data_IF_120968180840
#
_entry.id   IF_120968180840
#
_cell.length_a   1.000
_cell.length_b   1.000
_cell.length_c   1.000
_cell.angle_alpha   90.00
_cell.angle_beta   90.00
_cell.angle_gamma   90.00
#
_symmetry.space_group_name_H-M   'P 1'
#
loop_
_entity.id
_entity.type
_entity.pdbx_description
1 polymer ?
#
# COMPACT_ATOMS: atom_id res chain seq x y z
N UNK A 1 5.00 -37.84 -4.84
CA UNK A 1 4.31 -36.28 -5.49
C UNK A 1 5.56 -35.28 -5.54
N UNK A 2 5.97 -34.90 -4.91
CA UNK A 2 7.26 -33.86 -4.73
C UNK A 2 8.41 -34.46 -5.63
N UNK A 3 8.78 -35.58 -5.58
CA UNK A 3 9.97 -36.45 -6.22
C UNK A 3 9.61 -36.10 -7.94
N UNK A 4 8.58 -36.40 -7.96
CA UNK A 4 7.70 -36.44 -9.86
C UNK A 4 8.25 -34.58 -10.42
N UNK A 5 7.41 -34.48 -9.27
CA UNK A 5 7.62 -32.56 -9.48
C UNK A 5 8.98 -32.26 -9.79
N UNK A 6 9.99 -32.76 -9.01
CA UNK A 6 11.26 -32.18 -8.89
C UNK A 6 11.99 -32.86 -10.44
N UNK A 7 11.60 -33.79 -10.35
CA UNK A 7 12.32 -34.50 -11.75
C UNK A 7 11.21 -34.24 -13.35
N UNK A 8 9.94 -33.78 -13.17
CA UNK A 8 9.96 -32.94 -14.19
C UNK A 8 10.77 -31.64 -14.65
N UNK A 9 10.65 -30.94 -13.29
CA UNK A 9 11.09 -29.68 -13.51
C UNK A 9 12.69 -29.55 -14.35
N UNK A 10 13.36 -30.81 -13.86
CA UNK A 10 14.72 -31.19 -14.25
C UNK A 10 14.98 -31.59 -15.40
N UNK A 11 13.83 -32.40 -16.18
CA UNK A 11 13.79 -32.19 -17.65
C UNK A 11 13.20 -31.15 -18.23
N UNK A 12 12.16 -30.49 -17.73
CA UNK A 12 12.49 -29.12 -18.46
C UNK A 12 13.19 -28.48 -18.49
N UNK A 13 14.56 -27.87 -17.28
CA UNK A 13 15.68 -27.36 -17.88
C UNK A 13 16.41 -28.02 -18.67
N UNK A 14 16.57 -29.08 -18.74
CA UNK A 14 17.66 -29.82 -19.51
C UNK A 14 16.89 -29.83 -21.04
N UNK A 15 15.84 -29.95 -21.12
CA UNK A 15 15.26 -29.56 -22.68
C UNK A 15 15.67 -27.89 -23.00
N UNK A 16 15.18 -26.61 -21.86
CA UNK A 16 15.73 -25.57 -22.25
C UNK A 16 17.19 -25.20 -22.54
N UNK A 17 17.77 -25.92 -22.20
CA UNK A 17 19.42 -26.38 -22.46
C UNK A 17 19.84 -26.66 -23.40
N UNK A 18 19.12 -27.57 -24.30
CA UNK A 18 19.41 -28.47 -24.95
C UNK A 18 20.40 -29.45 -24.87
N UNK A 19 20.17 -30.25 -23.72
CA UNK A 19 20.86 -30.95 -22.92
C UNK A 19 19.82 -32.55 -22.53
N UNK A 20 18.93 -32.73 -22.76
CA UNK A 20 18.37 -33.90 -22.76
C UNK A 20 19.02 -34.98 -23.31
N UNK A 21 19.07 -36.42 -22.84
CA UNK A 21 19.75 -37.57 -22.88
C UNK A 21 18.59 -38.32 -23.62
N UNK A 22 18.25 -38.84 -24.65
CA UNK A 22 17.60 -39.88 -25.45
C UNK A 22 16.33 -40.44 -24.07
N UNK A 23 16.87 -41.00 -22.98
CA UNK A 23 15.95 -41.69 -22.12
C UNK A 23 15.19 -40.86 -21.10
N UNK A 24 15.44 -39.14 -21.19
CA UNK A 24 15.02 -38.04 -20.94
C UNK A 24 14.15 -37.31 -21.47
N UNK A 25 14.30 -37.39 -22.94
CA UNK A 25 13.80 -37.36 -24.26
C UNK A 25 12.17 -37.89 -23.85
N UNK A 26 12.39 -39.31 -23.75
CA UNK A 26 11.22 -40.43 -23.66
C UNK A 26 10.46 -40.25 -22.64
N UNK A 27 11.46 -39.92 -21.41
CA UNK A 27 10.53 -39.82 -20.11
C UNK A 27 9.63 -38.31 -20.06
N UNK A 28 10.05 -37.49 -20.34
CA UNK A 28 9.67 -35.85 -20.93
C UNK A 28 8.12 -36.07 -21.84
N UNK A 29 8.54 -36.85 -22.84
CA UNK A 29 6.85 -37.06 -24.06
C UNK A 29 6.11 -38.03 -23.05
N UNK A 30 6.64 -38.85 -22.86
CA UNK A 30 5.67 -39.59 -21.70
C UNK A 30 4.66 -39.30 -20.84
N UNK A 31 5.47 -37.83 -20.09
CA UNK A 31 4.71 -36.99 -18.89
C UNK A 31 4.21 -36.15 -19.89
N UNK A 32 4.08 -35.54 -20.48
CA UNK A 32 3.65 -34.61 -21.86
C UNK A 32 2.19 -35.39 -22.27
N UNK A 33 2.42 -36.42 -22.86
CA UNK A 33 1.28 -37.58 -23.11
C UNK A 33 0.37 -37.93 -22.08
N UNK A 34 0.49 -38.05 -20.78
CA UNK A 34 -0.10 -38.09 -19.49
C UNK A 34 -1.58 -37.43 -19.02
N UNK A 35 -1.40 -36.06 -19.61
CA UNK A 35 -2.21 -35.58 -19.76
C UNK A 35 -2.22 -34.04 -20.23
N UNK A 36 -3.29 -33.80 -20.96
CA UNK A 36 -3.56 -32.36 -22.14
C UNK A 36 -3.15 -31.28 -21.47
N UNK A 37 -2.98 -31.02 -20.29
CA UNK A 37 -3.17 -29.71 -19.47
C UNK A 37 -1.57 -29.66 -19.33
N UNK A 38 -0.59 -31.38 -19.57
CA UNK A 38 0.63 -31.40 -19.03
C UNK A 38 1.61 -30.44 -20.21
N UNK A 39 1.03 -30.88 -21.63
CA UNK A 39 1.73 -30.19 -22.79
C UNK A 39 1.72 -28.69 -22.95
N UNK A 40 0.44 -27.92 -22.70
CA UNK A 40 -0.34 -26.68 -22.91
C UNK A 40 0.79 -25.87 -21.69
N UNK A 41 0.89 -26.86 -20.13
CA UNK A 41 1.77 -26.24 -19.68
C UNK A 41 3.65 -25.65 -20.22
N UNK A 42 3.45 -27.16 -20.90
CA UNK A 42 5.16 -27.37 -21.26
C UNK A 42 5.32 -26.37 -22.82
N UNK A 43 4.59 -25.89 -22.99
CA UNK A 43 4.43 -25.08 -24.36
C UNK A 43 4.34 -24.03 -23.77
N UNK A 44 3.84 -23.70 -22.78
CA UNK A 44 3.82 -21.57 -22.31
C UNK A 44 5.12 -21.78 -21.38
N UNK A 45 5.75 -22.36 -21.43
CA UNK A 45 6.95 -22.16 -20.76
C UNK A 45 8.26 -22.41 -21.78
N UNK A 46 8.31 -23.21 -22.78
CA UNK A 46 9.08 -23.57 -23.49
C UNK A 46 8.97 -22.84 -25.46
N UNK A 47 8.06 -22.47 -25.58
CA UNK A 47 7.64 -21.83 -26.66
C UNK A 47 8.20 -20.38 -26.53
N UNK A 48 9.58 -20.28 -27.73
CA UNK A 48 10.14 -18.71 -27.89
C UNK A 48 8.75 -17.74 -28.30
N UNK A 49 7.62 -18.12 -29.49
CA UNK A 49 6.82 -17.21 -29.56
C UNK A 49 6.28 -16.70 -28.72
N UNK A 50 5.22 -17.45 -27.88
CA UNK A 50 4.35 -17.63 -26.84
C UNK A 50 5.09 -16.93 -25.16
N UNK A 51 6.56 -17.35 -25.39
CA UNK A 51 7.46 -16.23 -24.55
C UNK A 51 7.15 -14.84 -24.80
N UNK A 52 7.55 -14.77 -26.18
CA UNK A 52 8.08 -13.18 -26.53
C UNK A 52 6.72 -12.77 -26.31
N UNK A 53 5.74 -13.60 -26.77
CA UNK A 53 4.13 -12.64 -26.63
C UNK A 53 4.14 -12.35 -25.36
N UNK A 54 4.12 -13.15 -24.23
CA UNK A 54 3.91 -13.20 -23.00
C UNK A 54 5.30 -11.55 -22.34
N UNK A 55 6.13 -12.00 -22.56
CA UNK A 55 7.53 -11.02 -22.18
C UNK A 55 6.89 -9.78 -23.34
N UNK A 56 6.60 -9.73 -24.04
CA UNK A 56 5.98 -7.86 -24.13
C UNK A 56 4.85 -7.88 -23.83
N UNK A 57 3.98 -8.25 -23.33
CA UNK A 57 2.85 -8.12 -22.06
C UNK A 57 3.70 -7.79 -20.77
N UNK A 58 4.70 -8.70 -20.17
CA UNK A 58 4.94 -8.29 -19.12
C UNK A 58 6.14 -6.76 -19.15
N UNK A 59 6.77 -7.04 -20.26
CA UNK A 59 7.66 -5.50 -20.12
C UNK A 59 6.91 -4.67 -20.89
N UNK A 60 5.89 -4.58 -21.00
CA UNK A 60 4.67 -3.13 -21.26
C UNK A 60 4.54 -2.94 -20.08
N UNK A 61 4.71 -1.15 -19.41
CA UNK A 61 4.38 -0.79 -18.38
C UNK A 61 3.41 -0.06 -17.89
N UNK A 62 2.76 -1.07 -18.78
CA UNK A 62 0.91 -0.37 -18.77
C UNK A 62 0.27 -1.19 -18.04
N UNK A 63 0.59 -1.67 -17.08
CA UNK A 63 -0.11 -2.49 -15.95
C UNK A 63 -1.85 -2.08 -15.78
N UNK A 64 -2.86 -1.58 -16.17
CA UNK A 64 -3.68 -0.47 -16.73
C UNK A 64 -4.03 -1.47 -17.64
N UNK A 65 -3.57 -1.50 -19.21
CA UNK A 65 -3.96 -2.30 -20.04
C UNK A 65 -3.79 -3.74 -19.93
N UNK A 66 -2.77 -4.12 -19.40
CA UNK A 66 -3.00 -5.54 -18.84
C UNK A 66 -4.14 -5.83 -17.79
N UNK A 67 -4.39 -5.00 -17.11
CA UNK A 67 -5.43 -5.23 -15.99
C UNK A 67 -6.75 -5.47 -16.92
N UNK A 68 -7.05 -4.71 -17.45
CA UNK A 68 -8.33 -4.50 -18.36
C UNK A 68 -8.07 -5.97 -19.06
N UNK A 69 -7.48 -6.11 -20.08
CA UNK A 69 -7.44 -7.98 -20.50
C UNK A 69 -7.23 -8.76 -19.24
N UNK A 70 -7.20 -9.22 -18.23
CA UNK A 70 -6.99 -9.67 -17.11
C UNK A 70 -8.55 -9.87 -16.93
N UNK A 71 -9.24 -8.57 -16.50
CA UNK A 71 -10.58 -8.15 -15.93
C UNK A 71 -11.74 -9.26 -17.74
N UNK A 72 -11.62 -9.27 -18.61
CA UNK A 72 -11.99 -9.31 -19.42
C UNK A 72 -11.93 -10.92 -19.62
N UNK A 73 -10.83 -11.34 -19.48
CA UNK A 73 -10.29 -13.06 -19.39
C UNK A 73 -10.97 -13.57 -18.43
N UNK A 74 -11.03 -13.03 -17.12
CA UNK A 74 -11.35 -13.55 -16.02
C UNK A 74 -13.43 -13.46 -16.11
N UNK A 75 -13.94 -12.55 -16.54
CA UNK A 75 -15.16 -12.46 -16.81
C UNK A 75 -15.48 -13.47 -18.44
N UNK A 76 -15.23 -13.55 -18.78
CA UNK A 76 -15.16 -14.08 -20.44
C UNK A 76 -15.01 -15.80 -19.37
N UNK A 77 -14.53 -16.16 -19.04
CA UNK A 77 -14.12 -17.74 -18.37
C UNK A 77 -14.75 -17.79 -17.74
N UNK A 78 -15.59 -16.71 -16.88
CA UNK A 78 -16.93 -17.14 -15.50
C UNK A 78 -18.20 -17.93 -17.21
N UNK A 79 -18.09 -17.64 -18.22
CA UNK A 79 -19.38 -17.76 -19.00
C UNK A 79 -19.02 -19.72 -19.06
N UNK A 80 -18.11 -20.27 -18.78
CA UNK A 80 -17.84 -21.60 -18.77
C UNK A 80 -17.91 -22.45 -17.68
N UNK A 81 -18.83 -21.73 -16.83
CA UNK A 81 -19.42 -22.94 -15.43
C UNK A 81 -19.29 -22.33 -14.42
N UNK A 82 -18.61 -21.01 -14.08
CA UNK A 82 -18.56 -20.50 -12.33
C UNK A 82 -19.83 -19.97 -12.78
N UNK A 83 -20.88 -20.52 -11.88
CA UNK A 83 -22.32 -19.92 -11.51
C UNK A 83 -21.71 -19.16 -10.33
N UNK A 84 -22.26 -17.31 -10.98
CA UNK A 84 -22.48 -16.19 -10.11
C UNK A 84 -23.19 -17.21 -9.36
N UNK A 85 -23.31 -16.87 -7.92
CA UNK A 85 -24.49 -16.95 -6.96
C UNK A 85 -24.52 -15.71 -6.23
N UNK A 86 -25.56 -15.13 -7.02
CA UNK A 86 -26.08 -13.97 -5.78
C UNK A 86 -26.42 -14.12 -5.18
N UNK A 87 -25.70 -13.49 -4.34
CA UNK A 87 -25.73 -13.68 -2.66
C UNK A 87 -27.08 -12.41 -2.07
N UNK A 88 -28.07 -12.32 -2.38
CA UNK A 88 -29.29 -11.89 -2.15
C UNK A 88 -30.40 -12.60 -2.41
N UNK A 89 -30.83 -13.28 -1.32
CA UNK A 89 -31.88 -13.72 -1.20
C UNK A 89 -33.19 -12.90 -2.39
N UNK A 90 -33.49 -13.43 -3.77
CA UNK A 90 -34.34 -12.88 -3.85
C UNK A 90 -35.93 -12.75 -3.37
N UNK A 91 -35.97 -11.58 -2.86
CA UNK A 91 -37.56 -11.21 -2.12
C UNK A 91 -38.71 -11.45 -2.74
N UNK A 92 -39.40 -12.80 -2.42
CA UNK A 92 -40.81 -13.23 -2.90
C UNK A 92 -41.51 -11.93 -2.13
N UNK A 93 -42.00 -10.80 -3.26
CA UNK A 93 -42.39 -9.91 -2.59
C UNK A 93 -43.64 -10.80 -2.56
N UNK A 94 -44.60 -10.72 -1.22
CA UNK A 94 -45.41 -11.14 -0.67
C UNK A 94 -46.63 -9.71 -1.27
N UNK A 95 -47.44 -10.00 -1.55
CA UNK A 95 -49.08 -8.83 -2.71
C UNK A 95 -49.57 -8.95 -1.29
N UNK A 96 -49.63 -8.16 0.00
CA UNK A 96 -50.65 -8.09 0.73
C UNK A 96 -51.85 -6.78 -0.17
N UNK A 97 -53.07 -7.37 -0.20
CA UNK A 97 -54.12 -6.72 -0.76
C UNK A 97 -54.47 -5.35 0.31
N UNK A 98 -54.57 -4.11 -0.13
CA UNK A 98 -54.67 -3.00 0.53
C UNK A 98 -56.31 -2.63 0.38
N UNK A 99 -56.56 -3.51 0.66
CA UNK A 99 -58.26 -2.99 1.30
C UNK A 99 -58.37 -3.24 2.32
N UNK A 100 -57.36 -3.93 3.33
CA UNK A 100 -57.95 -4.10 4.82
C UNK A 100 -57.16 -2.85 5.49
N UNK A 101 -55.84 -2.35 4.89
CA UNK A 101 -55.06 -1.74 5.80
C UNK A 101 -55.14 -0.12 5.81
N UNK A 102 -56.27 0.24 5.05
CA UNK A 102 -56.75 1.77 5.03
C UNK A 102 -58.08 1.62 5.78
N UNK A 103 -58.56 1.20 6.56
CA UNK A 103 -59.68 0.73 7.10
C UNK A 103 -58.96 0.92 8.95
N UNK A 104 -57.91 0.72 9.19
CA UNK A 104 -57.36 0.66 10.52
C UNK A 104 -56.50 1.73 10.18
N UNK A 105 -55.93 2.72 9.46
CA UNK A 105 -55.31 4.11 9.52
C UNK A 105 -56.05 5.02 9.58
N UNK A 106 -57.33 4.62 9.35
CA UNK A 106 -58.34 5.90 9.52
C UNK A 106 -58.71 6.05 10.99
N UNK A 107 -58.60 4.96 11.29
CA UNK A 107 -59.76 4.56 12.85
C UNK A 107 -58.36 5.69 13.85
N UNK A 108 -56.71 5.06 13.49
CA UNK A 108 -56.00 5.43 14.46
C UNK A 108 -55.37 6.93 13.87
N UNK A 109 -55.36 7.87 12.93
CA UNK A 109 -55.75 9.06 12.48
C UNK A 109 -56.70 9.75 13.26
N UNK A 110 -57.75 9.56 13.48
CA UNK A 110 -59.11 10.33 13.95
C UNK A 110 -58.63 9.67 15.89
N UNK A 111 -58.23 8.55 16.28
CA UNK A 111 -58.08 8.84 17.55
C UNK A 111 -56.82 9.71 17.82
N UNK A 112 -55.63 9.63 17.08
CA UNK A 112 -54.52 10.65 17.59
C UNK A 112 -54.96 12.30 17.17
N UNK A 113 -55.66 12.26 15.92
CA UNK A 113 -56.18 13.45 16.13
C UNK A 113 -57.51 14.55 17.42
N UNK A 114 -58.09 13.46 17.79
CA UNK A 114 -58.85 13.67 19.06
C UNK A 114 -57.96 13.56 20.47
N UNK A 115 -57.08 12.81 20.47
CA UNK A 115 -55.88 12.90 21.83
C UNK A 115 -54.84 14.08 21.66
N UNK A 116 -54.39 14.45 20.42
CA UNK A 116 -53.95 15.79 20.33
C UNK A 116 -55.14 16.95 20.56
N UNK A 117 -55.90 17.32 20.27
CA UNK A 117 -56.67 18.23 20.44
C UNK A 117 -57.36 18.03 21.83
N UNK A 118 -57.73 17.19 22.73
CA UNK A 118 -57.95 17.13 23.94
C UNK A 118 -56.27 17.54 25.00
N UNK A 119 -54.78 16.97 24.10
CA UNK A 119 -53.75 17.32 25.38
C UNK A 119 -52.88 18.39 24.84
N UNK A 120 -53.15 19.49 23.40
CA UNK A 120 -52.46 20.26 22.92
C UNK A 120 -52.52 21.99 23.33
N UNK A 121 -53.46 21.47 24.79
CA UNK A 121 -52.80 23.38 25.17
C UNK A 121 -52.06 23.29 26.50
N UNK A 122 -50.60 23.11 26.13
CA UNK A 122 -49.88 23.64 27.46
C UNK A 122 -47.96 23.57 26.60
N UNK A 123 -47.65 24.96 26.10
CA UNK A 123 -46.40 25.51 26.57
C UNK A 123 -45.22 24.08 26.18
N UNK A 124 -44.04 24.00 25.48
CA UNK A 124 -43.02 24.68 25.27
C UNK A 124 -42.22 24.41 24.15
N UNK A 125 -41.61 25.53 23.56
CA UNK A 125 -40.41 25.59 22.51
C UNK A 125 -39.71 25.04 22.52
N UNK A 126 -39.41 23.52 21.86
CA UNK A 126 -38.69 22.43 21.46
C UNK A 126 -38.54 22.73 20.38
N UNK A 127 -37.15 23.50 20.09
CA UNK A 127 -36.33 23.28 18.62
C UNK A 127 -36.57 21.72 18.01
N UNK A 128 -36.57 21.60 17.21
CA UNK A 128 -36.59 20.35 15.80
C UNK A 128 -35.62 19.63 16.00
N UNK A 129 -35.28 18.85 16.70
CA UNK A 129 -34.30 17.36 15.71
C UNK A 129 -35.01 17.40 14.58
N UNK A 130 -34.07 17.93 13.20
CA UNK A 130 -34.14 17.20 11.95
C UNK A 130 -33.69 15.65 12.26
N UNK A 131 -34.55 14.88 12.01
CA UNK A 131 -34.57 13.46 11.86
C UNK A 131 -34.15 13.41 10.34
N UNK A 132 -32.87 13.38 10.00
CA UNK A 132 -32.14 12.89 8.99
C UNK A 132 -32.50 11.89 8.66
N UNK A 133 -33.26 11.48 7.76
CA UNK A 133 -33.19 9.84 6.82
C UNK A 133 -32.26 9.41 6.22
N UNK A 134 -31.50 9.10 7.46
CA UNK A 134 -30.50 7.97 6.87
C UNK A 134 -31.06 6.81 6.06
N UNK A 135 -31.38 7.84 5.09
CA UNK A 135 -30.76 6.83 3.50
C UNK A 135 -29.27 6.36 3.61
N UNK A 136 -29.26 4.87 3.58
CA UNK A 136 -27.95 4.45 3.97
C UNK A 136 -27.10 4.44 2.75
N UNK A 137 -26.08 5.45 3.37
CA UNK A 137 -25.01 5.30 2.61
C UNK A 137 -24.14 4.39 2.66
N UNK A 138 -24.24 3.40 1.32
CA UNK A 138 -23.25 2.17 1.32
C UNK A 138 -22.44 3.16 1.29
N UNK A 139 -21.32 2.94 2.51
CA UNK A 139 -19.59 3.14 2.82
C UNK A 139 -19.43 2.47 1.85
N UNK A 140 -19.10 2.57 0.25
CA UNK A 140 -18.40 1.55 -0.63
C UNK A 140 -16.76 2.07 -0.84
N UNK A 141 -15.97 1.16 -0.16
CA UNK A 141 -14.71 0.92 -0.18
C UNK A 141 -14.41 1.01 -1.44
N UNK A 142 -13.86 2.30 -1.49
CA UNK A 142 -12.84 2.72 -2.71
C UNK A 142 -11.27 2.33 -2.44
N UNK A 143 -10.31 2.92 -3.30
CA UNK A 143 -8.96 2.60 -3.32
C UNK A 143 -8.48 4.20 -2.63
N UNK A 144 -7.31 3.64 -2.09
CA UNK A 144 -6.94 4.46 -1.26
C UNK A 144 -6.74 6.30 -2.25
N UNK A 145 -6.06 6.95 -1.03
CA UNK A 145 -6.02 8.51 -1.94
C UNK A 145 -4.70 9.15 -1.27
N UNK A 146 -4.55 10.17 -2.09
CA UNK A 146 -3.75 11.65 -1.46
C UNK A 146 -4.17 12.34 -0.30
N UNK A 147 -3.99 11.62 1.20
CA UNK A 147 -4.58 12.41 2.39
C UNK A 147 -3.76 11.78 3.16
N UNK A 148 -3.39 12.92 4.20
CA UNK A 148 -2.51 12.40 5.04
C UNK A 148 -3.23 13.96 6.03
N UNK A 149 -2.23 13.81 7.69
CA UNK A 149 -2.72 14.93 8.67
C UNK A 149 -1.08 15.56 8.96
N UNK A 150 -0.99 16.68 8.60
CA UNK A 150 0.19 17.33 9.02
C UNK A 150 -0.03 18.10 11.16
N UNK A 151 0.80 17.77 12.09
CA UNK A 151 0.96 17.80 12.99
C UNK A 151 2.16 19.10 12.57
N UNK A 152 1.97 19.83 12.95
CA UNK A 152 2.55 21.47 13.16
C UNK A 152 3.92 20.91 14.98
N UNK A 153 4.85 21.59 15.08
CA UNK A 153 5.85 21.78 16.40
C UNK A 153 4.25 22.14 17.93
N UNK A 154 3.80 22.72 17.75
CA UNK A 154 3.34 23.48 18.71
C UNK A 154 2.01 22.46 18.90
N UNK A 155 1.64 21.83 17.90
CA UNK A 155 0.89 20.29 18.29
C UNK A 155 -0.35 20.62 17.45
N UNK A 156 -0.08 21.45 16.86
CA UNK A 156 -1.72 21.64 15.72
C UNK A 156 -1.89 20.79 14.99
N UNK A 157 -2.96 20.37 14.50
CA UNK A 157 -3.04 19.56 13.34
C UNK A 157 -3.86 20.33 12.41
N UNK A 158 -3.58 19.74 11.15
CA UNK A 158 -3.88 20.05 9.84
C UNK A 158 -4.26 18.94 8.78
N UNK A 159 -5.61 19.04 8.45
CA UNK A 159 -6.28 17.83 7.82
C UNK A 159 -5.65 17.93 6.17
N UNK A 160 -4.90 17.50 5.88
CA UNK A 160 -4.13 18.09 4.66
C UNK A 160 -5.30 18.12 2.84
N UNK A 161 -5.84 16.77 3.41
CA UNK A 161 -6.53 16.29 2.09
C UNK A 161 -8.22 17.78 2.13
N UNK A 162 -8.58 18.61 3.09
CA UNK A 162 -9.05 19.26 3.19
C UNK A 162 -8.87 21.08 2.73
N UNK A 163 -7.32 21.25 2.48
CA UNK A 163 -6.50 21.99 2.26
C UNK A 163 -6.64 22.68 0.92
N UNK A 164 -6.78 24.01 0.56
CA UNK A 164 -6.95 24.04 -1.15
C UNK A 164 -5.42 24.00 -1.50
N UNK A 165 -5.05 23.99 -2.41
CA UNK A 165 -4.15 24.04 -3.23
C UNK A 165 -3.51 25.61 -3.49
N UNK A 166 -2.18 25.26 -3.09
CA UNK A 166 -1.04 26.87 -2.96
C UNK A 166 -1.76 27.82 -1.29
N UNK A 167 -2.22 26.88 -0.88
CA UNK A 167 -2.25 27.59 0.88
C UNK A 167 -1.05 27.38 1.22
N UNK A 168 -0.55 28.81 2.21
CA UNK A 168 0.58 28.88 2.91
C UNK A 168 0.40 28.73 4.13
N UNK A 169 1.00 27.70 5.01
CA UNK A 169 0.96 28.12 6.42
C UNK A 169 2.39 28.54 7.04
N UNK A 170 2.25 29.53 7.60
CA UNK A 170 3.23 30.05 8.56
C UNK A 170 3.71 29.51 9.59
N UNK A 171 5.06 28.80 9.95
CA UNK A 171 5.90 28.51 11.16
C UNK A 171 6.96 29.74 11.38
N UNK A 172 6.91 31.16 11.36
CA UNK A 172 8.10 31.92 11.65
C UNK A 172 8.88 31.57 10.24
N UNK A 173 10.01 31.24 10.57
CA UNK A 173 11.07 31.27 9.57
C UNK A 173 10.92 29.90 8.22
N UNK A 174 10.09 29.35 8.66
CA UNK A 174 9.25 28.02 7.37
C UNK A 174 8.55 28.51 7.04
N UNK A 175 8.01 28.42 5.70
CA UNK A 175 6.80 28.35 4.98
C UNK A 175 6.36 27.16 4.58
N UNK A 176 5.30 26.73 4.87
CA UNK A 176 4.90 25.35 3.95
C UNK A 176 4.20 25.80 2.92
N UNK A 177 4.29 25.25 2.00
CA UNK A 177 2.54 25.68 0.96
C UNK A 177 2.24 23.76 0.50
N UNK A 178 1.20 24.11 0.09
CA UNK A 178 0.77 23.12 -0.34
C UNK A 178 0.72 23.50 -2.00
N UNK A 179 1.03 22.48 -2.69
CA UNK A 179 1.21 22.71 -4.29
C UNK A 179 0.86 21.34 -5.14
N UNK A 180 -0.24 20.75 -5.68
CA UNK A 180 -0.16 20.08 -6.13
C UNK A 180 -0.27 19.11 -5.60
N UNK A 181 -1.22 18.78 -4.29
CA UNK A 181 -1.43 17.56 -3.47
C UNK A 181 0.13 17.35 -2.66
N UNK A 182 1.12 18.27 -2.91
CA UNK A 182 2.16 17.90 -2.16
C UNK A 182 2.69 19.10 -0.91
N UNK A 183 3.51 18.09 0.48
CA UNK A 183 3.72 19.66 1.24
C UNK A 183 4.72 20.15 0.55
N UNK A 184 5.24 21.49 0.84
CA UNK A 184 6.66 22.36 0.39
C UNK A 184 7.33 22.87 1.61
N UNK A 185 8.50 22.46 1.95
CA UNK A 185 8.96 23.45 2.97
C UNK A 185 10.07 24.33 2.63
N UNK A 186 9.36 25.53 2.11
CA UNK A 186 10.70 26.39 2.07
C UNK A 186 11.22 27.57 3.40
N UNK A 187 12.59 27.89 2.91
CA UNK A 187 13.19 28.57 3.86
C UNK A 187 12.83 29.68 4.08
N UNK A 188 12.60 30.97 4.74
CA UNK A 188 12.74 32.48 4.33
C UNK A 188 13.76 32.43 4.56
N UNK A 189 14.25 33.43 3.86
CA UNK A 189 15.72 34.20 3.37
C UNK A 189 16.09 35.02 4.24
N UNK A 190 15.35 35.73 4.77
CA UNK A 190 15.51 37.13 5.85
C UNK A 190 15.28 36.92 7.36
N UNK A 191 15.82 35.60 8.09
CA UNK A 191 15.47 35.31 9.46
C UNK A 191 16.98 35.06 10.27
N UNK A 192 17.09 36.24 11.01
CA UNK A 192 18.13 35.55 11.46
C UNK A 192 17.58 34.81 12.83
N UNK A 193 19.62 33.77 12.40
CA UNK A 193 19.31 32.68 13.44
C UNK A 193 19.23 32.66 14.50
N UNK A 194 18.27 32.79 15.34
CA UNK A 194 18.25 33.22 16.81
C UNK A 194 17.10 31.92 17.69
N UNK A 195 17.73 31.37 18.17
CA UNK A 195 16.51 30.03 18.73
C UNK A 195 17.28 28.78 17.81
N UNK A 196 16.97 27.72 18.77
CA UNK A 196 17.80 26.05 18.22
C UNK A 196 16.24 26.00 17.30
N UNK A 197 15.95 26.29 16.18
CA UNK A 197 14.33 25.41 15.50
C UNK A 197 15.16 23.66 15.11
N UNK A 198 16.62 23.47 15.40
CA UNK A 198 16.80 22.35 15.26
C UNK A 198 15.92 21.30 16.66
N UNK A 199 15.03 21.80 17.18
CA UNK A 199 14.37 20.88 18.22
C UNK A 199 12.54 21.43 18.21
N UNK A 200 12.61 21.67 17.02
CA UNK A 200 11.06 22.13 16.83
C UNK A 200 10.79 20.99 15.46
N UNK A 201 10.65 20.18 15.99
CA UNK A 201 9.54 18.84 15.08
C UNK A 201 8.03 18.90 14.18
N UNK A 202 7.76 19.07 13.41
CA UNK A 202 6.70 18.30 12.35
C UNK A 202 6.42 16.64 12.29
N UNK A 203 5.24 16.53 12.30
CA UNK A 203 5.08 14.94 12.01
C UNK A 203 4.09 14.90 10.46
N UNK A 204 4.52 14.42 9.58
CA UNK A 204 2.99 14.09 8.60
C UNK A 204 2.45 12.19 8.53
N UNK A 205 1.36 12.25 8.97
CA UNK A 205 0.60 11.10 9.23
C UNK A 205 -0.45 10.52 8.19
N UNK A 206 0.25 9.91 7.24
CA UNK A 206 -1.11 8.89 6.42
C UNK A 206 -1.93 7.97 7.29
N UNK A 207 -3.16 8.21 7.07
CA UNK A 207 -4.29 6.57 7.85
C UNK A 207 -4.20 5.73 6.45
N UNK A 208 -4.59 4.50 7.17
CA UNK A 208 -5.44 3.48 6.33
C UNK A 208 -6.23 4.36 5.08
N UNK A 209 -5.45 3.72 3.93
CA UNK A 209 -5.89 4.18 2.90
C UNK A 209 -5.38 5.83 2.17
N UNK A 210 -4.78 5.89 2.58
CA UNK A 210 -3.88 7.27 2.83
C UNK A 210 -2.45 7.46 2.09
N UNK A 211 -1.92 8.32 0.92
CA UNK A 211 -0.23 8.31 0.63
C UNK A 211 -0.42 9.76 0.66
N UNK A 212 0.67 10.00 0.76
CA UNK A 212 1.09 11.68 0.79
C UNK A 212 2.76 11.73 0.58
N UNK A 213 3.03 12.94 -0.41
CA UNK A 213 4.73 13.34 -1.24
C UNK A 213 4.43 14.64 -0.23
N UNK A 214 5.98 14.56 0.06
CA UNK A 214 6.26 15.44 0.55
C UNK A 214 8.10 15.86 0.43
N UNK A 215 8.16 17.48 0.14
CA UNK A 215 9.00 17.85 0.09
C UNK A 215 10.07 18.64 1.47
N UNK A 216 11.17 18.22 1.71
CA UNK A 216 11.67 18.30 3.16
C UNK A 216 12.17 19.81 3.33
N UNK A 217 12.98 20.46 4.27
CA UNK A 217 13.71 21.60 4.31
C UNK A 217 14.99 21.20 3.39
N UNK A 218 15.37 20.32 3.17
CA UNK A 218 16.36 20.35 2.09
C UNK A 218 16.43 20.23 1.35
N UNK A 219 15.22 19.97 0.77
CA UNK A 219 14.60 19.68 -0.84
C UNK A 219 14.88 18.23 -0.78
N UNK A 220 14.95 17.34 -0.11
CA UNK A 220 14.75 15.61 -0.20
C UNK A 220 13.34 15.07 -0.71
N UNK A 221 12.68 14.51 -0.98
CA UNK A 221 11.43 14.17 -1.36
C UNK A 221 10.96 12.72 -0.65
N UNK A 222 10.06 12.50 -0.01
CA UNK A 222 9.58 11.73 0.58
C UNK A 222 8.31 11.22 0.35
N UNK A 223 8.11 10.09 -0.02
CA UNK A 223 6.46 9.38 -0.18
C UNK A 223 6.22 8.50 1.28
N UNK A 224 5.00 8.89 1.63
CA UNK A 224 4.72 8.18 2.92
C UNK A 224 3.67 6.92 2.07
N UNK A 225 3.63 5.74 2.43
CA UNK A 225 2.26 5.28 2.34
C UNK A 225 1.35 4.79 3.16
N UNK A 226 0.31 4.16 3.16
CA UNK A 226 -0.66 3.77 4.09
C UNK A 226 -0.29 3.45 5.35
N UNK A 227 -1.00 3.96 6.28
CA UNK A 227 -0.35 4.09 7.92
C UNK A 227 1.02 3.99 8.22
N UNK A 228 1.62 5.22 7.76
CA UNK A 228 2.62 5.87 7.96
C UNK A 228 2.93 7.43 8.84
N UNK A 229 3.70 7.29 9.26
CA UNK A 229 4.38 8.55 9.69
C UNK A 229 5.69 9.22 10.08
N UNK A 230 6.04 10.08 9.49
CA UNK A 230 7.19 11.07 9.22
C UNK A 230 7.46 12.25 10.39
N UNK A 231 8.23 11.76 11.06
CA UNK A 231 8.77 13.18 11.72
C UNK A 231 10.17 14.19 11.62
N UNK A 232 10.01 14.84 11.77
CA UNK A 232 11.12 15.56 11.15
C UNK A 232 11.09 17.38 11.63
N UNK A 233 12.81 17.89 11.42
CA UNK A 233 12.76 19.23 12.04
C UNK A 233 12.19 20.02 11.02
N UNK A 234 11.62 21.11 11.43
CA UNK A 234 11.07 22.30 10.65
C UNK A 234 12.12 22.90 9.66
N UNK A 235 13.69 22.90 10.23
CA UNK A 235 15.11 23.18 9.50
C UNK A 235 15.62 21.95 10.05
N UNK A 236 16.87 21.56 9.12
CA UNK A 236 17.59 21.01 9.11
C UNK A 236 19.02 21.67 9.25
N UNK A 237 19.77 21.84 10.57
CA UNK A 237 21.04 22.17 10.99
C UNK A 237 22.02 21.68 11.50
N UNK A 238 23.12 21.64 11.50
CA UNK A 238 24.24 21.01 12.24
C UNK A 238 25.14 20.09 11.40
N UNK A 239 25.39 18.91 11.33
CA UNK A 239 26.09 18.02 10.88
C UNK A 239 25.49 16.65 10.34
N UNK A 240 24.39 16.63 10.27
CA UNK A 240 23.45 15.34 9.98
C UNK A 240 21.86 16.06 9.88
N UNK A 241 21.34 15.11 9.26
CA UNK A 241 19.67 15.37 8.65
C UNK A 241 19.17 14.18 9.25
N UNK A 242 18.23 14.54 10.42
CA UNK A 242 17.53 13.16 11.17
C UNK A 242 16.49 13.27 10.86
N UNK A 243 15.51 12.19 10.76
CA UNK A 243 14.34 11.83 10.49
C UNK A 243 13.85 10.85 11.05
N UNK A 244 12.60 10.98 11.58
CA UNK A 244 11.81 9.59 12.26
C UNK A 244 10.73 9.12 11.65
N UNK A 245 10.96 7.34 11.04
CA UNK A 245 10.15 6.91 9.97
C UNK A 245 9.23 5.86 11.25
N UNK A 246 7.60 5.96 11.21
CA UNK A 246 6.81 4.23 11.15
C UNK A 246 6.21 4.14 9.90
N UNK A 247 6.11 2.84 9.71
CA UNK A 247 5.51 2.40 8.27
C UNK A 247 6.62 2.57 7.11
N UNK A 248 5.67 2.77 6.09
CA UNK A 248 6.64 2.77 4.90
C UNK A 248 6.99 4.13 4.49
N UNK A 249 8.12 4.16 3.57
CA UNK A 249 7.97 5.50 2.74
C UNK A 249 9.63 5.59 2.12
N UNK A 250 9.39 5.95 0.59
CA UNK A 250 9.98 5.83 -0.32
C UNK A 250 10.78 7.15 -0.30
N UNK A 251 12.15 7.53 -0.48
CA UNK A 251 12.82 8.65 -0.39
C UNK A 251 13.95 9.31 -1.18
N UNK A 252 13.68 9.79 -1.63
CA UNK A 252 14.72 10.74 -2.85
C UNK A 252 15.57 11.92 -2.46
N UNK A 253 16.80 11.43 -1.71
CA UNK A 253 17.97 12.06 -0.70
C UNK A 253 18.48 13.33 -1.89
N UNK A 254 18.41 14.34 -1.40
CA UNK A 254 19.84 15.06 -2.08
C UNK A 254 20.25 15.29 -1.54
N UNK A 255 21.31 15.54 -2.36
CA UNK A 255 23.49 15.82 -1.92
C UNK A 255 23.62 16.92 -1.02
N UNK A 256 24.07 16.88 -0.11
CA UNK A 256 23.74 18.26 0.83
C UNK A 256 25.49 18.51 1.38
N UNK A 257 26.32 19.61 0.97
CA UNK A 257 27.44 19.99 1.62
C UNK A 257 27.50 20.19 2.99
N UNK A 258 28.15 20.07 3.51
CA UNK A 258 28.52 20.47 5.32
C UNK A 258 29.34 21.91 5.28
N UNK A 259 28.51 22.36 6.16
CA UNK A 259 28.86 23.81 5.96
C UNK A 259 29.90 24.25 6.29
N UNK A 260 30.90 24.60 5.65
CA UNK A 260 32.55 24.88 5.60
C UNK A 260 32.66 25.49 7.35
N UNK A 261 32.92 24.88 8.08
CA UNK A 261 33.24 25.10 9.86
C UNK A 261 35.01 24.85 9.53
N UNK A 262 35.69 25.93 10.24
CA UNK A 262 37.25 25.72 10.69
C UNK A 262 37.99 24.41 9.86
N UNK A 263 37.53 23.42 10.92
CA UNK A 263 37.75 22.09 10.43
C UNK A 263 37.96 21.47 9.27
N UNK A 264 36.59 21.57 8.61
CA UNK A 264 36.89 21.26 6.94
C UNK A 264 37.62 21.74 6.06
N UNK A 265 37.89 23.10 6.05
CA UNK A 265 39.48 24.00 6.08
C UNK A 265 40.39 22.93 5.79
N UNK A 266 40.55 22.52 6.88
CA UNK A 266 41.76 21.77 7.15
C UNK A 266 42.04 20.47 6.00
N UNK A 267 41.22 20.18 5.64
CA UNK A 267 41.19 18.90 4.52
C UNK A 267 40.93 19.08 3.25
N UNK A 268 42.25 19.47 2.85
CA UNK A 268 42.69 19.53 1.36
C UNK A 268 41.83 19.69 0.74
N UNK A 269 40.81 20.85 0.14
CA UNK A 269 39.81 20.86 -0.73
C UNK A 269 38.73 19.53 -0.92
N UNK A 270 38.33 18.48 0.12
CA UNK A 270 36.99 18.17 -0.52
C UNK A 270 36.19 18.33 0.80
N UNK A 271 34.97 18.88 -0.01
CA UNK A 271 33.76 19.02 0.72
C UNK A 271 32.91 17.95 1.48
N UNK A 272 33.42 17.57 2.68
CA UNK A 272 32.53 16.56 3.63
C UNK A 272 30.89 16.71 3.02
N UNK A 273 30.13 15.48 3.04
CA UNK A 273 28.38 15.66 2.71
C UNK A 273 27.72 14.92 3.95
N UNK A 274 27.06 15.78 4.23
CA UNK A 274 26.02 15.94 5.01
C UNK A 274 25.02 14.97 5.45
N UNK A 275 25.23 13.59 6.34
CA UNK A 275 24.53 12.44 5.77
C UNK A 275 22.97 13.18 6.70
N UNK A 276 22.18 12.21 5.95
CA UNK A 276 20.83 11.79 6.17
C UNK A 276 20.19 10.27 6.65
N UNK A 277 20.09 10.79 7.74
CA UNK A 277 19.39 9.45 8.59
C UNK A 277 18.38 9.07 9.10
N UNK A 278 17.42 7.87 8.46
CA UNK A 278 16.32 7.56 8.85
C UNK A 278 16.57 6.76 10.31
N UNK A 279 15.83 7.13 11.22
CA UNK A 279 15.59 6.37 12.57
C UNK A 279 14.24 5.53 12.18
N UNK A 280 14.62 4.61 12.39
CA UNK A 280 13.11 3.61 12.37
C UNK A 280 12.86 3.73 14.34
N UNK A 281 11.67 3.79 14.28
CA UNK A 281 10.97 3.96 15.07
C UNK A 281 9.63 2.15 15.46
N UNK A 282 10.39 1.71 16.21
CA UNK A 282 10.28 0.08 16.40
C UNK A 282 9.41 0.09 17.84
N UNK A 283 8.56 -0.68 18.14
CA UNK A 283 8.10 -1.12 19.63
C UNK A 283 9.13 -1.86 20.53
N UNK A 284 10.44 -2.43 19.59
CA UNK A 284 10.93 -3.49 19.85
C UNK A 284 12.06 -2.82 20.55
N UNK A 285 12.52 -1.36 20.46
CA UNK A 285 13.11 -0.35 21.19
C UNK A 285 14.90 -0.61 20.81
N UNK A 286 14.60 -1.57 19.78
CA UNK A 286 16.41 -1.55 19.38
C UNK A 286 16.58 -0.64 18.18
N UNK A 287 18.28 -0.22 18.38
CA UNK A 287 18.20 0.78 17.24
C UNK A 287 18.72 0.63 15.99
N UNK A 288 17.31 0.78 15.24
CA UNK A 288 17.48 0.14 13.53
C UNK A 288 17.48 1.96 12.85
N UNK A 289 18.71 2.28 12.12
CA UNK A 289 18.80 3.31 11.22
C UNK A 289 19.14 3.23 10.03
N UNK A 290 19.05 4.16 8.81
CA UNK A 290 19.47 3.74 7.77
C UNK A 290 20.03 5.86 7.56
N UNK A 291 21.45 5.48 6.95
CA UNK A 291 22.38 6.10 6.71
C UNK A 291 22.86 6.58 4.96
N UNK A 292 22.48 7.63 4.79
CA UNK A 292 22.85 7.89 3.38
C UNK A 292 22.89 9.24 3.14
N UNK A 293 23.92 9.71 2.03
CA UNK A 293 24.76 10.91 1.80
C UNK A 293 23.82 11.28 0.50
N UNK A 294 22.84 10.90 -0.46
CA UNK A 294 22.24 11.12 -1.29
C UNK A 294 21.92 10.38 -2.10
N UNK A 295 20.78 9.49 -2.31
CA UNK A 295 20.15 8.20 -2.75
C UNK A 295 18.57 8.29 -2.31
N UNK A 296 18.23 7.29 -3.54
CA UNK A 296 17.19 6.87 -3.73
C UNK A 296 16.88 5.19 -3.09
N UNK A 297 15.98 5.05 -1.97
CA UNK A 297 15.60 4.33 -1.28
C UNK A 297 14.27 4.22 -1.16
N UNK A 298 13.79 2.55 -0.52
CA UNK A 298 12.55 2.64 -0.03
C UNK A 298 13.04 1.84 1.57
N UNK A 299 11.70 2.15 2.21
CA UNK A 299 12.30 1.60 4.03
C UNK A 299 10.69 1.48 4.37
N UNK A 300 10.58 -0.12 4.85
CA UNK A 300 9.16 -0.62 5.14
C UNK A 300 9.53 -1.26 6.52
N UNK A 301 9.04 -0.82 7.65
CA UNK A 301 9.20 -0.44 8.75
C UNK A 301 7.87 -1.15 9.92
N UNK A 302 6.72 -1.73 9.51
CA UNK A 302 6.08 -1.85 9.81
C UNK A 302 5.69 -2.92 10.65
N UNK A 303 4.97 -3.19 11.75
CA UNK A 303 5.70 -4.01 13.07
C UNK A 303 4.87 -5.59 12.81
N UNK A 304 3.58 -5.20 12.01
CA UNK A 304 2.90 -6.57 11.57
C UNK A 304 3.90 -7.21 10.61
N UNK A 305 4.68 -6.58 9.59
CA UNK A 305 5.51 -7.82 8.77
C UNK A 305 6.86 -8.30 9.28
N UNK A 306 6.97 -7.84 10.68
CA UNK A 306 8.27 -8.67 11.42
C UNK A 306 9.37 -8.56 11.12
N UNK A 307 9.74 -7.78 10.25
CA UNK A 307 10.83 -7.34 10.01
C UNK A 307 11.28 -6.24 9.06
N UNK A 308 12.30 -5.52 9.57
CA UNK A 308 12.11 -3.74 8.83
C UNK A 308 12.93 -4.59 7.37
N UNK A 309 12.46 -4.03 6.15
CA UNK A 309 13.02 -3.63 4.96
C UNK A 309 13.50 -2.52 4.62
N UNK A 310 15.09 -2.68 4.37
CA UNK A 310 14.84 -1.42 3.42
C UNK A 310 16.07 -1.59 1.72
N UNK A 311 15.60 -1.14 0.78
CA UNK A 311 15.56 -1.75 -0.83
C UNK A 311 16.43 -0.23 -1.35
N UNK A 312 17.46 -0.63 -1.68
CA UNK A 312 18.31 0.75 -2.54
C UNK A 312 17.90 0.52 -3.76
N UNK A 313 17.55 1.51 -4.66
CA UNK A 313 17.01 1.65 -5.87
C UNK A 313 18.36 2.29 -6.53
N UNK A 314 19.07 3.36 -6.09
CA UNK A 314 20.06 3.94 -6.30
C UNK A 314 21.18 4.84 -5.36
N UNK A 315 22.30 4.29 -5.29
CA UNK A 315 22.90 5.63 -4.71
C UNK A 315 23.95 4.71 -3.81
N UNK A 316 24.13 4.57 -2.24
CA UNK A 316 24.58 4.10 -0.92
C UNK A 316 23.95 3.97 0.08
N UNK A 317 23.61 2.93 0.11
CA UNK A 317 22.64 2.83 1.87
C UNK A 317 23.67 2.15 2.97
N UNK A 318 23.97 2.52 4.17
CA UNK A 318 24.23 2.19 5.20
C UNK A 318 23.33 1.36 6.01
N UNK A 319 22.78 0.76 6.40
CA UNK A 319 22.10 -0.11 7.78
C UNK A 319 22.23 -0.07 8.38
N UNK A 320 21.64 0.01 9.60
CA UNK A 320 22.50 -0.42 11.23
C UNK A 320 20.96 -1.31 11.34
N UNK A 321 21.45 -2.04 12.35
CA UNK A 321 20.40 -3.28 13.72
C UNK A 321 21.26 -3.24 14.58
N UNK A 322 20.99 -2.59 15.75
CA UNK A 322 21.70 -2.84 17.33
C UNK A 322 22.59 -2.18 17.26
N UNK A 323 24.13 -2.66 17.14
CA UNK A 323 25.49 -2.45 17.37
C UNK A 323 25.95 -3.39 15.64
N UNK A 324 25.36 -3.65 14.94
CA UNK A 324 25.52 -4.30 13.68
C UNK A 324 25.02 -3.44 12.46
N UNK A 325 25.72 -3.74 11.43
CA UNK A 325 25.67 -2.67 10.48
C UNK A 325 26.34 -3.00 9.55
N UNK A 326 25.59 -2.99 8.07
CA UNK A 326 26.13 -3.37 6.51
C UNK A 326 25.57 -1.98 5.61
N UNK A 327 26.39 -2.24 4.40
CA UNK A 327 26.23 -1.45 3.35
C UNK A 327 25.63 -2.39 2.16
N UNK A 328 24.75 -1.42 1.55
CA UNK A 328 23.71 -2.23 0.38
C UNK A 328 24.20 -1.87 -0.65
N UNK A 329 23.94 -2.02 -1.88
CA UNK A 329 23.82 -1.37 -3.18
C UNK A 329 22.92 -1.82 -3.66
N UNK A 330 22.89 -0.80 -4.96
CA UNK A 330 21.52 -1.07 -6.33
C UNK A 330 20.71 -2.34 -6.31
N UNK A 331 19.26 -2.41 -6.07
CA UNK A 331 18.88 -3.79 -6.68
C UNK A 331 18.90 -4.75 -5.21
N UNK A 332 20.09 -4.84 -4.26
CA UNK A 332 20.20 -5.47 -3.06
C UNK A 332 18.76 -4.71 -1.65
N UNK A 333 17.88 -5.81 -0.97
CA UNK A 333 17.04 -5.43 0.02
C UNK A 333 18.33 -6.07 1.44
N UNK A 334 18.37 -4.87 2.20
CA UNK A 334 18.61 -5.67 3.82
C UNK A 334 17.10 -5.79 4.65
N UNK A 335 17.28 -7.05 5.31
CA UNK A 335 15.88 -6.98 6.03
C UNK A 335 16.68 -7.41 7.56
N UNK A 336 16.06 -6.68 8.32
CA UNK A 336 16.40 -5.92 9.97
C UNK A 336 15.56 -7.13 10.69
N UNK A 337 16.44 -7.66 11.61
CA UNK A 337 15.15 -8.54 12.98
C UNK A 337 16.16 -8.67 13.89
N UNK A 338 15.65 -7.96 14.86
CA UNK A 338 16.33 -8.61 16.28
C UNK A 338 18.02 -7.93 16.22
N UNK A 339 18.62 -7.04 15.94
CA UNK A 339 19.93 -6.86 15.80
C UNK A 339 20.71 -7.61 14.44
N UNK A 340 20.12 -8.87 13.97
CA UNK A 340 20.63 -9.12 12.72
C UNK A 340 20.51 -8.21 11.85
N UNK A 341 20.97 -8.39 10.58
CA UNK A 341 21.29 -7.87 9.13
C UNK A 341 21.42 -9.18 8.10
N UNK A 342 20.37 -9.20 7.27
CA UNK A 342 20.62 -10.17 6.21
C UNK A 342 20.51 -9.55 4.36
N UNK A 343 21.36 -9.67 3.80
CA UNK A 343 21.08 -8.84 2.56
C UNK A 343 20.93 -9.97 1.21
N UNK A 344 19.42 -9.67 0.91
CA UNK A 344 19.10 -10.28 -0.69
C UNK A 344 18.67 -9.58 -1.89
N UNK A 345 19.08 -9.77 -3.10
CA UNK A 345 18.47 -9.23 -4.32
C UNK A 345 17.44 -9.21 -4.54
N UNK A 346 16.64 -8.05 -4.42
CA UNK A 346 15.21 -7.82 -5.25
C UNK A 346 14.98 -7.25 -6.38
N UNK A 347 13.75 -7.56 -7.06
CA UNK A 347 13.46 -6.34 -8.28
C UNK A 347 13.21 -4.87 -7.21
N UNK A 348 13.78 -3.88 -7.57
CA UNK A 348 13.87 -2.87 -7.04
C UNK A 348 12.44 -2.19 -7.62
N UNK A 349 11.53 -2.67 -8.90
CA UNK A 349 10.81 -2.10 -9.09
C UNK A 349 9.27 -2.19 -8.48
N UNK A 350 9.62 -3.93 -7.94
CA UNK A 350 8.16 -4.18 -7.71
C UNK A 350 8.29 -3.92 -5.79
N UNK A 351 9.36 -3.72 -5.24
CA UNK A 351 9.35 -3.01 -3.92
C UNK A 351 8.84 -1.51 -3.91
N UNK A 352 8.82 -0.61 -4.89
CA UNK A 352 8.62 0.29 -4.96
C UNK A 352 7.24 0.84 -6.09
N UNK A 353 6.60 -0.20 -6.16
CA UNK A 353 5.64 -0.50 -6.70
C UNK A 353 4.60 0.55 -7.00
N UNK A 354 4.72 0.53 -5.27
CA UNK A 354 3.57 1.01 -4.51
C UNK A 354 3.61 3.10 -4.79
N UNK A 355 4.28 2.76 -5.25
CA UNK A 355 4.72 4.67 -5.64
C UNK A 355 4.43 5.25 -7.28
N UNK A 356 4.68 4.29 -7.76
CA UNK A 356 4.35 3.97 -8.95
C UNK A 356 2.92 3.45 -9.59
N UNK A 357 2.18 3.16 -8.82
CA UNK A 357 0.45 2.60 -8.86
C UNK A 357 0.10 1.39 -9.01
N UNK A 358 0.79 0.17 -8.55
CA UNK A 358 0.79 -1.08 -8.64
C UNK A 358 0.86 -1.89 -7.03
N UNK A 359 -0.05 -3.20 -6.71
CA UNK A 359 0.87 -3.83 -5.58
C UNK A 359 1.51 -4.55 -6.17
N UNK A 360 2.38 -5.23 -5.81
CA UNK A 360 2.84 -6.37 -5.96
C UNK A 360 1.71 -7.65 -5.60
N UNK A 361 1.37 -8.83 -6.77
CA UNK A 361 1.01 -9.81 -6.56
C UNK A 361 1.70 -10.86 -6.51
N UNK A 362 1.71 -11.74 -5.54
CA UNK A 362 2.31 -13.12 -5.70
C UNK A 362 3.83 -13.17 -5.08
N UNK A 363 4.49 -14.19 -5.70
CA UNK A 363 5.97 -14.94 -4.35
C UNK A 363 5.12 -15.78 -3.04
N UNK A 364 5.88 -16.29 -2.11
CA UNK A 364 5.55 -17.03 -1.44
C UNK A 364 4.78 -16.70 -0.07
N UNK A 365 4.31 -15.49 -0.17
CA UNK A 365 3.86 -14.93 0.61
C UNK A 365 2.66 -14.06 0.13
N UNK A 366 1.47 -14.53 0.21
CA UNK A 366 0.40 -13.99 -0.20
C UNK A 366 -0.30 -13.15 0.89
N UNK A 367 -0.08 -13.15 2.48
CA UNK A 367 -0.46 -12.43 3.70
C UNK A 367 0.30 -11.33 2.95
N UNK A 368 1.82 -10.92 2.38
CA UNK A 368 1.80 -10.07 2.38
C UNK A 368 1.27 -8.35 1.87
N UNK A 369 0.50 -9.16 -0.24
CA UNK A 369 -0.33 -8.55 -0.86
C UNK A 369 -1.54 -7.80 -0.12
N UNK A 370 -1.97 -9.24 0.62
CA UNK A 370 -3.12 -9.38 1.72
C UNK A 370 -3.27 -8.21 2.58
N UNK A 371 -1.92 -7.69 3.34
CA UNK A 371 -2.01 -6.32 4.48
C UNK A 371 -1.48 -5.66 3.44
N UNK A 372 -0.60 -5.68 2.10
CA UNK A 372 -0.87 -3.89 1.20
C UNK A 372 -2.45 -3.70 1.33
N UNK A 373 -3.45 -4.53 0.48
CA UNK A 373 -4.52 -4.78 0.20
C UNK A 373 -5.66 -3.87 1.96
N UNK A 374 -5.15 -4.50 2.50
CA UNK A 374 -5.79 -4.20 3.67
C UNK A 374 -5.28 -2.51 4.45
N UNK A 375 -4.01 -2.39 4.04
CA UNK A 375 -4.08 -1.33 4.65
C UNK A 375 -4.28 -0.08 3.25
N UNK A 376 -3.81 -0.51 1.62
CA UNK A 376 -4.56 0.91 0.77
C UNK A 376 -6.26 0.54 0.88
N UNK A 377 -6.65 -0.25 0.92
CA UNK A 377 -8.27 -0.61 0.94
C UNK A 377 -8.66 0.20 2.59
N UNK A 378 -8.53 0.42 3.63
CA UNK A 378 -8.88 0.66 4.64
C UNK A 378 -9.69 -0.22 5.07
N UNK A 379 -9.00 -1.50 5.25
CA UNK A 379 -10.31 -2.70 4.95
C UNK A 379 -9.26 -4.03 5.96
N UNK A 380 -9.96 -4.58 7.21
CA UNK A 380 -9.77 -6.07 7.88
C UNK A 380 -9.36 -7.47 7.01
N UNK A 381 -8.75 -8.29 7.18
CA UNK A 381 -8.29 -9.20 6.57
C UNK A 381 -8.70 -10.35 7.77
N UNK A 382 -9.42 -11.22 7.45
CA UNK A 382 -9.71 -11.91 8.74
C UNK A 382 -9.74 -13.80 7.37
N UNK A 383 -8.82 -14.63 7.88
CA UNK A 383 -8.97 -15.82 7.66
C UNK A 383 -9.64 -17.22 8.11
N UNK A 384 -10.43 -17.34 7.60
CA UNK A 384 -11.26 -18.52 8.24
C UNK A 384 -10.94 -19.79 7.70
N UNK A 385 -10.39 -20.77 8.52
CA UNK A 385 -9.52 -21.79 8.30
C UNK A 385 -8.49 -21.67 7.61
N UNK A 386 -7.51 -22.79 6.99
CA UNK A 386 -6.07 -23.14 6.36
C UNK A 386 -5.83 -21.78 5.29
N UNK A 387 -4.87 -21.00 5.94
CA UNK A 387 -4.21 -19.66 5.36
C UNK A 387 -3.95 -20.27 3.44
N UNK A 388 -4.75 -20.22 2.32
CA UNK A 388 -4.66 -20.28 0.88
C UNK A 388 -3.37 -20.67 0.72
N UNK A 389 -2.93 -21.85 0.71
CA UNK A 389 -1.59 -22.32 -0.02
C UNK A 389 -1.66 -21.92 -1.99
N UNK A 390 -1.47 -20.55 -2.09
CA UNK A 390 -1.75 -20.27 -3.66
C UNK A 390 -0.81 -19.49 -3.73
N UNK A 391 0.45 -19.47 -4.76
CA UNK A 391 0.96 -18.57 -5.16
C UNK A 391 0.73 -17.81 -6.81
N UNK A 392 0.35 -16.65 -6.97
CA UNK A 392 0.36 -16.41 -8.16
C UNK A 392 0.64 -15.09 -8.54
N UNK A 393 1.15 -14.89 -9.67
CA UNK A 393 2.17 -13.66 -9.38
C UNK A 393 1.83 -12.51 -10.62
N UNK A 394 2.24 -11.67 -10.19
CA UNK A 394 1.51 -10.14 -10.96
C UNK A 394 1.31 -8.86 -10.07
N UNK A 395 1.23 -7.59 -11.22
CA UNK A 395 1.03 -6.42 -10.63
C UNK A 395 -0.33 -5.94 -10.53
N UNK A 396 -0.92 -5.76 -9.31
CA UNK A 396 -2.17 -5.17 -8.97
C UNK A 396 -2.28 -3.63 -9.18
N UNK A 397 -3.04 -2.79 -10.09
CA UNK A 397 -3.52 -1.62 -10.15
C UNK A 397 -4.18 -0.93 -8.90
N UNK A 398 -3.66 0.13 -7.95
CA UNK A 398 -3.65 0.40 -6.87
C UNK A 398 -5.31 1.22 -7.31
N UNK A 399 -5.51 1.82 -8.29
CA UNK A 399 -6.94 2.00 -8.29
C UNK A 399 -7.95 1.36 -9.02
N UNK A 400 -7.57 -0.22 -8.96
CA UNK A 400 -8.83 -1.48 -9.19
C UNK A 400 -9.33 -1.19 -7.88
N UNK A 401 -10.87 -1.57 -8.64
CA UNK A 401 -11.92 -1.85 -7.04
C UNK A 401 -11.70 -2.72 -6.35
N UNK A 402 -12.53 -2.43 -5.22
CA UNK A 402 -12.24 -3.79 -4.01
C UNK A 402 -12.35 -5.19 -4.88
N UNK A 403 -13.98 -5.02 -5.68
CA UNK A 403 -14.61 -6.07 -6.47
C UNK A 403 -13.98 -6.58 -7.01
N UNK A 404 -13.24 -5.78 -7.97
CA UNK A 404 -11.92 -6.50 -8.99
C UNK A 404 -10.81 -7.51 -8.41
N UNK A 405 -10.28 -7.02 -7.50
CA UNK A 405 -9.76 -7.60 -6.59
C UNK A 405 -9.94 -8.93 -6.08
N UNK A 406 -11.07 -8.87 -5.51
CA UNK A 406 -12.04 -10.23 -5.11
C UNK A 406 -12.66 -11.14 -6.32
N UNK A 407 -12.91 -10.65 -7.34
CA UNK A 407 -12.72 -11.03 -8.45
C UNK A 407 -11.39 -11.93 -8.76
N UNK A 408 -10.13 -11.19 -8.73
CA UNK A 408 -8.64 -11.51 -9.47
C UNK A 408 -7.98 -12.82 -8.35
N UNK A 409 -8.90 -12.49 -6.93
CA UNK A 409 -8.47 -13.92 -6.01
C UNK A 409 -9.22 -14.92 -6.02
N UNK A 410 -10.79 -14.83 -6.37
CA UNK A 410 -11.35 -16.20 -6.64
C UNK A 410 -10.91 -16.49 -7.88
N UNK A 411 -10.54 -16.13 -8.94
CA UNK A 411 -10.02 -16.38 -9.64
C UNK A 411 -8.98 -17.79 -10.14
N UNK A 412 -8.05 -17.25 -8.50
CA UNK A 412 -6.62 -17.48 -8.66
C UNK A 412 -6.64 -18.58 -7.19
N UNK A 413 -7.86 -19.20 -7.22
CA UNK A 413 -8.37 -19.76 -6.11
C UNK A 413 -8.15 -19.76 -4.85
N UNK A 414 -8.13 -18.40 -4.82
CA UNK A 414 -8.05 -17.50 -3.32
C UNK A 414 -9.68 -17.58 -3.05
N UNK A 415 -10.44 -17.77 -2.20
CA UNK A 415 -11.84 -17.67 -1.74
C UNK A 415 -11.89 -16.32 -1.52
N UNK A 416 -12.22 -15.38 -1.49
CA UNK A 416 -12.31 -14.08 -0.94
C UNK A 416 -14.15 -13.65 -1.34
N UNK A 417 -14.72 -12.96 -0.16
CA UNK A 417 -15.59 -12.22 0.16
C UNK A 417 -15.66 -11.53 1.20
N UNK A 418 -16.32 -10.09 0.53
CA UNK A 418 -16.24 -8.58 1.05
C UNK A 418 -17.86 -8.55 2.15
N UNK A 419 -17.91 -8.36 3.17
CA UNK A 419 -18.66 -7.40 4.42
C UNK A 419 -18.29 -6.53 4.37
N UNK A 420 -19.25 -5.50 3.58
CA UNK A 420 -18.92 -4.00 3.57
C UNK A 420 -19.60 -3.44 4.87
N UNK A 421 -20.00 -3.69 5.60
CA UNK A 421 -20.71 -3.58 6.74
C UNK A 421 -19.27 -3.12 7.72
N UNK A 422 -18.99 -4.60 7.95
CA UNK A 422 -17.62 -4.17 8.46
C UNK A 422 -15.89 -3.68 8.21
N UNK A 423 -16.49 -4.02 6.98
CA UNK A 423 -14.89 -3.61 5.83
C UNK A 423 -14.24 -4.47 5.68
N UNK A 424 -14.61 -5.93 6.05
CA UNK A 424 -13.46 -6.84 6.12
C UNK A 424 -13.80 -7.49 4.66
N UNK A 425 -12.63 -8.35 4.58
CA UNK A 425 -12.18 -9.33 3.73
C UNK A 425 -12.56 -10.43 3.89
N UNK A 426 -13.38 -11.61 3.85
CA UNK A 426 -13.12 -13.32 4.83
C UNK A 426 -12.65 -14.48 3.39
N UNK A 427 -11.49 -14.36 4.22
CA UNK A 427 -10.60 -15.15 2.98
C UNK A 427 -10.86 -16.89 3.33
N UNK A 428 -10.98 -18.06 2.72
CA UNK A 428 -11.24 -19.06 3.42
C UNK A 428 -10.29 -20.16 2.35
N UNK A 429 -10.23 -21.38 2.96
CA UNK A 429 -9.63 -22.67 2.21
C UNK A 429 -11.00 -22.91 0.88
#
# INVERSE_FOLDING_TARGET
MQEKVNRITSLIEKFLEEKLSVEEERELKEWLAEAGHNDSFFQQITNKEVLREKMKIYASTDSEAIWQKTLQKIDSAAVDGAKLVSLYPEKKVFRIPFGKIAAAASIILLISAGTWYYFGQSTENKTAKTDTNETGIKHHIVPGSNKATLTLHDGSTIALNSVQNESQIDQGHTQITKIDGRLIYNKKLDSDRSQSEQDLYNIVTTPRGGEYQITLPDGSKVWLNAASSLRFPIAFAGNERIVELTGEAYFEVNHQDQPATKDVAAQKGKVAKTPFIVKINTPAGSKNEVEVLGTHFNVMAYTEEGTIKTTLIEGKVKVTSGNNFQTIKPGEQARLKEGNISIQNVDAEDVIGWTTGFIPVGGPDIEYTMRQIERWYDVNIVYEGKKPEGSFEGKLPRAASIENIIKLLNANNIKARLNEKDRTIIVTS
#
